data_IF_603373869965
#
_entry.id   IF_603373869965
#
_cell.length_a   1.000
_cell.length_b   1.000
_cell.length_c   1.000
_cell.angle_alpha   90.00
_cell.angle_beta   90.00
_cell.angle_gamma   90.00
#
_symmetry.space_group_name_H-M   'P 1'
#
loop_
_entity.id
_entity.type
_entity.pdbx_description
1 polymer ?
#
# COMPACT_ATOMS: atom_id res chain seq x y z
N UNK A 1 10.05 8.53 7.00
CA UNK A 1 10.64 9.86 6.71
C UNK A 1 9.77 11.02 7.26
N UNK A 2 10.12 12.09 7.98
CA UNK A 2 8.88 13.12 7.85
C UNK A 2 8.66 13.80 6.96
N UNK A 3 7.36 13.80 6.60
CA UNK A 3 6.75 14.64 5.60
C UNK A 3 7.44 16.04 5.59
N UNK A 4 8.34 16.52 4.58
CA UNK A 4 8.40 17.68 4.12
C UNK A 4 7.94 19.06 4.46
N UNK A 5 6.37 18.46 4.30
CA UNK A 5 5.23 19.80 3.78
C UNK A 5 4.27 18.41 4.62
N UNK A 6 3.09 19.37 5.18
CA UNK A 6 1.71 18.69 6.31
C UNK A 6 1.13 18.41 4.99
N UNK A 7 -0.27 18.01 5.49
CA UNK A 7 -0.98 17.13 4.54
C UNK A 7 -1.70 18.57 4.13
N UNK A 8 -1.76 19.79 4.86
CA UNK A 8 -2.48 21.24 4.48
C UNK A 8 -1.59 22.11 3.38
N UNK A 9 -0.51 22.01 3.65
CA UNK A 9 0.56 22.44 2.63
C UNK A 9 0.24 21.93 1.26
N UNK A 10 0.46 20.42 1.33
CA UNK A 10 0.06 19.80 0.04
C UNK A 10 -1.39 19.80 -0.35
N UNK A 11 -2.24 20.33 0.01
CA UNK A 11 -3.93 20.87 -0.68
C UNK A 11 -3.79 22.11 -1.14
N UNK A 12 -3.11 23.16 -0.25
CA UNK A 12 -2.71 24.51 -0.58
C UNK A 12 -1.89 24.15 -1.70
N UNK A 13 -1.24 23.33 -2.04
CA UNK A 13 -0.09 23.35 -3.05
C UNK A 13 -1.00 22.73 -4.53
N UNK A 14 -2.17 22.17 -4.12
CA UNK A 14 -2.57 21.83 -5.44
C UNK A 14 -4.00 22.54 -5.91
N UNK A 15 -4.21 23.81 -4.81
CA UNK A 15 -5.86 24.21 -5.62
C UNK A 15 -5.25 25.64 -6.12
N UNK A 16 -3.34 25.82 -6.19
CA UNK A 16 -3.02 26.67 -7.32
C UNK A 16 -2.59 26.19 -8.49
N UNK A 17 -3.15 24.65 -8.65
CA UNK A 17 -2.64 23.92 -10.10
C UNK A 17 -4.06 23.83 -10.94
N UNK A 18 -3.58 24.32 -12.34
CA UNK A 18 -4.51 24.10 -13.19
C UNK A 18 -5.26 22.89 -13.29
N UNK A 19 -6.48 22.74 -13.55
CA UNK A 19 -7.71 21.80 -13.75
C UNK A 19 -6.52 20.70 -14.51
N UNK A 20 -6.30 20.78 -15.92
CA UNK A 20 -5.11 19.64 -16.34
C UNK A 20 -4.08 19.21 -15.48
N UNK A 21 -3.41 20.24 -14.77
CA UNK A 21 -2.27 19.40 -14.13
C UNK A 21 -2.87 18.80 -12.57
N UNK A 22 -3.88 19.07 -12.17
CA UNK A 22 -4.67 18.49 -11.07
C UNK A 22 -4.85 17.12 -11.35
N UNK A 23 -5.73 16.72 -12.86
CA UNK A 23 -6.11 15.76 -12.88
C UNK A 23 -4.73 15.11 -13.81
N UNK A 24 -3.82 15.51 -14.51
CA UNK A 24 -1.99 14.49 -14.49
C UNK A 24 -1.77 14.32 -13.20
N UNK A 25 -1.75 14.70 -11.75
CA UNK A 25 -1.26 14.51 -10.45
C UNK A 25 -2.59 13.58 -10.28
N UNK A 26 -3.83 13.81 -10.14
CA UNK A 26 -4.33 12.15 -9.68
C UNK A 26 -4.20 10.87 -10.41
N UNK A 27 -3.64 11.32 -11.78
CA UNK A 27 -3.37 9.60 -12.69
C UNK A 27 -2.03 9.09 -11.88
N UNK A 28 -1.08 10.17 -11.91
CA UNK A 28 0.77 10.30 -11.52
C UNK A 28 0.05 9.24 -10.03
N UNK A 29 -0.74 9.57 -9.13
CA UNK A 29 -0.92 9.71 -7.51
C UNK A 29 -1.45 8.05 -7.00
N UNK A 30 -2.55 7.90 -8.22
CA UNK A 30 -3.10 6.66 -8.34
C UNK A 30 -2.57 5.57 -8.61
N UNK A 31 -1.49 5.87 -9.75
CA UNK A 31 -0.68 4.59 -10.38
C UNK A 31 0.23 4.43 -9.12
N UNK A 32 1.10 5.85 -8.49
CA UNK A 32 2.16 4.97 -7.81
C UNK A 32 1.60 4.61 -6.32
N UNK A 33 -0.05 4.92 -6.04
CA UNK A 33 -0.43 3.86 -5.41
C UNK A 33 -0.75 2.34 -5.19
N UNK A 34 -1.28 1.78 -6.30
CA UNK A 34 -1.56 0.74 -6.82
C UNK A 34 -0.12 -0.04 -7.01
N UNK A 35 0.97 1.26 -7.55
CA UNK A 35 2.74 0.36 -7.65
C UNK A 35 2.59 -0.20 -6.13
N UNK A 36 2.58 0.56 -5.35
CA UNK A 36 3.14 -0.28 -3.64
C UNK A 36 2.18 -0.62 -3.31
N UNK A 37 1.25 -1.09 -3.83
CA UNK A 37 0.39 -2.17 -3.13
C UNK A 37 1.23 -3.56 -3.80
N UNK A 38 0.84 -3.54 -5.56
CA UNK A 38 1.49 -4.55 -6.05
C UNK A 38 3.01 -4.97 -5.53
N UNK A 39 4.03 -4.17 -4.99
CA UNK A 39 5.33 -4.51 -4.63
C UNK A 39 4.81 -4.88 -3.15
N UNK A 40 3.99 -5.08 -2.51
CA UNK A 40 3.75 -5.32 -0.88
C UNK A 40 3.16 -6.53 -1.10
N UNK A 41 2.25 -7.00 -1.98
CA UNK A 41 1.74 -8.18 -2.38
C UNK A 41 3.36 -9.50 -3.30
N UNK A 42 3.57 -8.61 -3.53
CA UNK A 42 4.42 -9.43 -4.21
C UNK A 42 5.71 -10.10 -3.05
N UNK A 43 5.85 -9.15 -1.92
CA UNK A 43 6.76 -9.00 -1.23
C UNK A 43 5.96 -10.10 -0.14
N UNK A 44 4.82 -9.97 0.16
CA UNK A 44 4.32 -11.08 1.12
C UNK A 44 4.04 -12.42 0.40
N UNK A 45 3.85 -12.62 -0.98
CA UNK A 45 4.18 -13.78 -1.40
C UNK A 45 5.05 -14.63 -1.68
N UNK A 46 6.73 -13.53 -1.95
CA UNK A 46 7.74 -14.41 -1.86
C UNK A 46 8.28 -14.58 -0.15
N UNK A 47 7.82 -14.17 0.78
CA UNK A 47 8.01 -14.11 1.94
C UNK A 47 6.89 -15.49 2.44
N UNK A 48 5.50 -16.11 1.96
CA UNK A 48 4.84 -16.99 2.23
C UNK A 48 5.34 -18.22 1.83
N UNK A 49 6.12 -17.73 0.70
CA UNK A 49 6.71 -19.28 -0.19
C UNK A 49 7.93 -19.83 0.74
N UNK A 50 9.04 -18.66 1.23
CA UNK A 50 9.89 -19.38 1.97
C UNK A 50 9.77 -19.56 2.99
N UNK A 51 8.68 -19.02 3.72
CA UNK A 51 7.92 -19.93 4.90
C UNK A 51 8.33 -21.05 5.26
N UNK A 52 6.64 -21.39 3.76
CA UNK A 52 6.19 -22.81 3.83
C UNK A 52 7.55 -23.64 3.07
N UNK A 53 8.27 -23.43 2.28
CA UNK A 53 9.70 -24.15 2.24
C UNK A 53 10.78 -24.75 2.72
N UNK A 54 10.73 -23.42 3.93
CA UNK A 54 11.84 -23.74 5.38
C UNK A 54 10.36 -24.70 6.30
N UNK A 55 9.61 -24.35 5.87
CA UNK A 55 8.26 -25.32 6.63
C UNK A 55 8.26 -24.63 8.40
N UNK A 56 8.38 -23.60 8.17
CA UNK A 56 8.05 -22.57 9.51
C UNK A 56 7.23 -22.45 9.58
N UNK A 57 5.67 -22.46 8.42
CA UNK A 57 4.78 -22.12 8.19
C UNK A 57 4.07 -22.59 9.46
N UNK A 58 3.08 -21.90 10.24
CA UNK A 58 2.49 -21.73 11.37
C UNK A 58 1.17 -22.65 10.78
N UNK A 59 0.73 -23.41 11.30
CA UNK A 59 -0.70 -24.09 11.41
C UNK A 59 -1.69 -23.60 12.13
N UNK A 60 -2.79 -22.96 10.89
CA UNK A 60 -3.68 -22.03 11.63
C UNK A 60 -5.24 -22.92 11.56
N UNK A 61 -5.95 -22.53 12.60
CA UNK A 61 -7.60 -23.17 12.19
C UNK A 61 -7.88 -22.45 11.23
N UNK A 62 -9.18 -22.70 10.81
CA UNK A 62 -9.86 -21.24 10.13
C UNK A 62 -10.50 -20.54 11.13
N UNK A 63 -11.04 -20.85 12.33
CA UNK A 63 -11.09 -19.92 13.00
C UNK A 63 -10.35 -18.84 13.93
N UNK A 64 -9.05 -19.11 13.85
CA UNK A 64 -8.17 -18.28 13.83
C UNK A 64 -7.83 -17.14 13.13
N UNK A 65 -7.71 -17.60 11.57
CA UNK A 65 -7.60 -16.79 10.57
C UNK A 65 -8.85 -16.07 9.92
N UNK A 66 -9.80 -16.76 10.55
CA UNK A 66 -11.20 -15.95 9.82
C UNK A 66 -10.98 -14.49 11.37
N UNK A 67 -10.44 -15.04 12.96
CA UNK A 67 -9.63 -13.57 13.51
C UNK A 67 -9.44 -12.80 13.22
N UNK A 68 -7.97 -12.82 12.40
CA UNK A 68 -7.04 -11.98 11.65
C UNK A 68 -7.04 -11.07 10.51
N UNK A 69 -8.45 -11.81 9.68
CA UNK A 69 -8.95 -11.12 8.45
C UNK A 69 -10.03 -9.83 9.03
N UNK A 70 -11.05 -10.49 9.83
CA UNK A 70 -12.04 -9.36 10.26
C UNK A 70 -11.04 -8.23 11.27
N UNK A 71 -10.17 -8.34 11.49
CA UNK A 71 -9.48 -7.10 12.15
C UNK A 71 -8.91 -5.53 11.99
#
# INVERSE_FOLDING_TARGET
MQPIYSFSEVLEAIEVLSVDEQETLLSIISNRIHERGRKQLKADIEQARNEYREGICQAASIDSLMAEILS
#
